data_IF_238029147311
#
_entry.id   IF_238029147311
#
_cell.length_a   1.000
_cell.length_b   1.000
_cell.length_c   1.000
_cell.angle_alpha   90.00
_cell.angle_beta   90.00
_cell.angle_gamma   90.00
#
_symmetry.space_group_name_H-M   'P 1'
#
loop_
_entity.id
_entity.type
_entity.pdbx_description
1 polymer ?
#
# COMPACT_ATOMS: atom_id res chain seq x y z
N UNK A 1 -41.05 1.61 -33.25
CA UNK A 1 -40.39 0.92 -32.59
C UNK A 1 -38.74 0.97 -32.32
N UNK A 2 -38.29 2.37 -32.05
CA UNK A 2 -37.31 3.31 -31.64
C UNK A 2 -37.11 3.65 -29.93
N UNK A 3 -38.53 3.84 -29.52
CA UNK A 3 -38.24 3.97 -27.94
C UNK A 3 -37.50 3.32 -26.94
N UNK A 4 -38.17 2.03 -27.52
CA UNK A 4 -37.94 0.37 -26.47
C UNK A 4 -36.10 0.52 -26.28
N UNK A 5 -35.41 0.44 -27.40
CA UNK A 5 -34.13 0.58 -27.54
C UNK A 5 -33.46 1.46 -27.01
N UNK A 6 -33.70 2.97 -26.90
CA UNK A 6 -33.33 3.87 -26.34
C UNK A 6 -32.98 3.96 -24.59
N UNK A 7 -34.06 3.29 -24.23
CA UNK A 7 -34.28 2.75 -22.84
C UNK A 7 -32.87 1.97 -21.97
N UNK A 8 -33.30 0.56 -23.28
CA UNK A 8 -31.87 0.13 -22.51
C UNK A 8 -30.60 0.37 -23.05
N UNK A 9 -29.95 0.85 -24.46
CA UNK A 9 -28.86 1.57 -24.44
C UNK A 9 -28.34 2.80 -23.23
N UNK A 10 -29.33 3.53 -23.19
CA UNK A 10 -29.32 4.80 -21.72
C UNK A 10 -28.43 3.71 -20.57
N UNK A 11 -29.60 2.45 -20.13
CA UNK A 11 -28.84 1.72 -19.05
C UNK A 11 -27.57 1.02 -19.29
N UNK A 12 -27.67 0.69 -19.98
CA UNK A 12 -26.35 -0.19 -20.63
C UNK A 12 -24.81 0.91 -20.71
N UNK A 13 -25.15 2.16 -21.09
CA UNK A 13 -24.02 2.90 -20.75
C UNK A 13 -23.70 3.90 -19.71
N UNK A 14 -25.25 3.92 -18.41
CA UNK A 14 -25.12 4.41 -17.66
C UNK A 14 -24.40 3.29 -16.56
N UNK A 15 -24.67 1.77 -16.52
CA UNK A 15 -23.89 0.72 -16.28
C UNK A 15 -22.19 0.89 -16.46
N UNK A 16 -21.81 1.17 -17.53
CA UNK A 16 -20.76 0.78 -17.71
C UNK A 16 -20.02 2.23 -17.26
N UNK A 17 -20.40 3.39 -17.37
CA UNK A 17 -19.93 4.77 -16.78
C UNK A 17 -19.82 4.05 -15.64
N UNK A 18 -20.82 3.42 -14.47
CA UNK A 18 -20.78 3.71 -13.25
C UNK A 18 -19.15 2.27 -12.67
N UNK A 19 -19.32 1.39 -13.53
CA UNK A 19 -18.55 -0.07 -13.75
C UNK A 19 -17.00 0.78 -13.78
N UNK A 20 -16.91 1.74 -14.36
CA UNK A 20 -15.59 2.34 -14.72
C UNK A 20 -15.34 2.95 -13.60
N UNK A 21 -16.25 3.96 -13.24
CA UNK A 21 -15.71 4.97 -11.60
C UNK A 21 -15.42 4.04 -10.49
N UNK A 22 -16.19 2.70 -10.12
CA UNK A 22 -16.19 1.66 -9.34
C UNK A 22 -14.88 0.97 -9.45
N UNK A 23 -14.67 0.66 -11.15
CA UNK A 23 -13.12 -0.10 -11.13
C UNK A 23 -11.80 0.51 -10.85
N UNK A 24 -12.03 1.99 -10.76
CA UNK A 24 -10.63 3.15 -10.65
C UNK A 24 -10.98 3.40 -9.13
N UNK A 25 -11.88 3.48 -8.64
CA UNK A 25 -11.72 3.00 -6.74
C UNK A 25 -11.28 2.14 -6.27
N UNK A 26 -11.50 1.09 -6.93
CA UNK A 26 -11.01 -0.41 -5.97
C UNK A 26 -9.52 -0.36 -6.43
N UNK A 27 -8.73 -0.03 -7.28
CA UNK A 27 -7.28 -0.27 -7.31
C UNK A 27 -6.64 0.46 -6.44
N UNK A 28 -5.34 -0.36 -5.50
CA UNK A 28 -4.82 0.81 -4.32
C UNK A 28 -3.35 0.88 -5.14
N UNK A 29 -2.98 1.63 -5.97
CA UNK A 29 -1.71 1.78 -6.58
C UNK A 29 -0.37 1.84 -5.82
N UNK A 30 0.30 1.56 -6.82
CA UNK A 30 2.08 1.28 -6.54
C UNK A 30 2.09 2.88 -5.83
N UNK A 31 2.18 3.90 -5.25
CA UNK A 31 3.26 5.39 -5.03
C UNK A 31 3.93 5.64 -3.95
N UNK A 32 4.98 6.42 -4.89
CA UNK A 32 5.63 7.01 -3.46
C UNK A 32 4.47 8.00 -2.28
N UNK A 33 5.40 8.60 -1.50
CA UNK A 33 4.55 9.00 -0.15
C UNK A 33 4.16 10.40 -0.66
N UNK A 34 5.00 11.58 -1.55
CA UNK A 34 4.11 12.30 -2.28
C UNK A 34 3.50 12.18 -2.89
N UNK A 35 2.93 11.27 -3.38
CA UNK A 35 1.56 11.05 -4.17
C UNK A 35 0.70 10.61 -3.17
N UNK A 36 0.96 10.08 -2.65
CA UNK A 36 0.38 9.11 -1.50
C UNK A 36 -0.60 10.31 -0.55
N UNK A 37 0.16 11.47 -0.47
CA UNK A 37 -0.20 12.82 0.33
C UNK A 37 -1.54 13.34 -0.37
N UNK A 38 -1.45 13.64 -2.02
CA UNK A 38 -2.32 13.71 -2.50
C UNK A 38 -3.38 12.85 -3.25
N UNK A 39 -3.57 11.95 -2.59
CA UNK A 39 -4.67 11.00 -2.72
C UNK A 39 -5.39 10.65 -2.02
N UNK A 40 -7.00 10.51 -1.83
CA UNK A 40 -7.97 10.41 -0.31
C UNK A 40 -7.84 8.76 -0.34
N UNK A 41 -6.99 8.09 -0.69
CA UNK A 41 -7.79 6.71 -0.99
C UNK A 41 -6.80 5.63 -0.13
N UNK A 42 -7.11 4.41 -0.45
CA UNK A 42 -5.81 3.16 0.28
C UNK A 42 -4.45 3.19 -0.89
N UNK A 43 -3.49 3.41 -0.69
CA UNK A 43 -2.35 3.50 -1.42
C UNK A 43 -1.26 2.46 -1.04
N UNK A 44 -0.58 1.74 -1.96
CA UNK A 44 0.49 0.76 -1.72
C UNK A 44 1.99 1.96 -1.66
N UNK A 45 2.76 2.39 -0.52
CA UNK A 45 3.71 2.50 -0.38
C UNK A 45 4.96 1.98 -0.53
N UNK A 46 6.22 1.54 -1.37
CA UNK A 46 7.22 0.63 -1.22
C UNK A 46 8.65 1.74 -0.39
N UNK A 47 8.77 1.09 0.52
CA UNK A 47 10.23 2.14 1.27
C UNK A 47 10.99 1.33 1.53
N UNK A 48 11.83 1.40 2.38
CA UNK A 48 13.36 0.96 2.92
C UNK A 48 13.08 1.47 4.47
N UNK A 49 13.11 0.76 5.61
CA UNK A 49 13.53 1.17 6.80
C UNK A 49 14.37 1.92 7.35
N UNK A 50 14.61 3.09 7.48
CA UNK A 50 15.41 3.77 7.73
C UNK A 50 15.42 4.23 9.55
N UNK A 51 14.41 4.02 10.08
CA UNK A 51 14.40 4.54 11.73
C UNK A 51 13.52 3.99 12.22
N UNK A 52 13.34 3.41 12.83
CA UNK A 52 11.99 2.46 13.66
C UNK A 52 12.25 3.67 15.31
N UNK A 53 10.93 4.43 15.96
CA UNK A 53 10.43 4.63 17.23
C UNK A 53 9.47 3.52 17.60
N UNK A 54 9.75 2.72 18.39
CA UNK A 54 8.32 2.55 19.09
C UNK A 54 7.79 3.14 20.41
N UNK A 55 6.72 3.72 19.46
CA UNK A 55 5.87 4.72 20.51
C UNK A 55 4.95 3.51 21.26
N UNK A 56 4.51 2.70 22.47
CA UNK A 56 3.61 2.44 23.25
C UNK A 56 3.40 3.69 23.50
N UNK A 57 1.62 3.53 23.13
CA UNK A 57 0.79 4.72 23.80
C UNK A 57 -0.14 3.63 24.57
N UNK A 58 -0.16 4.15 25.95
CA UNK A 58 -1.31 3.31 26.82
C UNK A 58 -2.16 2.69 26.22
N UNK A 59 -2.92 3.35 25.65
CA UNK A 59 -4.09 2.58 24.98
C UNK A 59 -4.07 1.51 23.96
N UNK A 60 -3.04 1.67 22.87
CA UNK A 60 -3.01 0.92 21.71
C UNK A 60 -1.16 0.82 21.61
N UNK A 61 -0.76 -0.44 21.08
CA UNK A 61 0.24 -0.67 20.70
C UNK A 61 0.17 -0.67 19.35
N UNK A 62 0.60 1.02 19.07
CA UNK A 62 0.74 1.69 17.43
C UNK A 62 2.60 1.71 17.62
N UNK A 63 3.01 1.40 16.43
CA UNK A 63 4.36 1.52 16.26
C UNK A 63 4.44 2.64 15.03
N UNK A 64 5.36 3.30 15.53
CA UNK A 64 5.68 4.48 14.40
C UNK A 64 7.29 4.25 13.81
N UNK A 65 7.55 4.41 12.59
CA UNK A 65 8.67 4.22 11.80
C UNK A 65 8.81 5.09 10.32
N UNK A 66 10.03 5.51 10.29
CA UNK A 66 10.20 5.74 9.47
C UNK A 66 10.34 5.32 7.78
N UNK A 67 10.10 5.26 6.89
CA UNK A 67 9.94 4.70 5.70
C UNK A 67 10.82 5.65 5.07
N UNK A 68 12.01 5.26 4.04
CA UNK A 68 12.29 6.09 3.56
C UNK A 68 11.91 5.59 1.59
N UNK A 69 11.27 6.39 0.65
CA UNK A 69 10.54 5.69 -0.79
C UNK A 69 11.78 5.83 -1.63
N UNK A 70 11.49 5.13 -2.15
CA UNK A 70 12.80 5.20 -3.85
C UNK A 70 13.11 6.62 -4.35
N UNK A 71 12.40 7.65 -4.18
CA UNK A 71 12.18 8.96 -4.39
C UNK A 71 13.75 9.72 -3.26
N UNK A 72 13.69 8.87 -2.40
CA UNK A 72 14.82 9.44 -1.15
C UNK A 72 13.63 10.37 -0.45
N UNK A 73 12.20 10.16 -0.54
CA UNK A 73 11.53 11.32 0.98
C UNK A 73 11.17 10.51 1.59
N UNK A 74 11.60 10.63 3.10
CA UNK A 74 10.80 9.85 3.88
C UNK A 74 10.00 10.65 4.60
N UNK A 75 8.78 9.31 5.13
CA UNK A 75 7.55 9.83 5.88
C UNK A 75 7.48 9.09 7.11
N UNK A 76 6.68 9.39 8.13
CA UNK A 76 6.09 8.54 9.07
C UNK A 76 5.28 7.69 8.92
N UNK A 77 5.73 6.79 9.10
CA UNK A 77 4.42 5.59 9.01
C UNK A 77 3.85 5.16 10.56
N UNK A 78 2.42 5.50 10.76
CA UNK A 78 1.78 4.98 12.12
C UNK A 78 1.06 3.47 11.80
N UNK A 79 1.63 2.56 12.16
CA UNK A 79 1.12 1.38 12.29
C UNK A 79 0.24 1.45 13.61
N UNK A 80 -1.11 0.19 13.71
CA UNK A 80 -1.82 0.19 14.41
C UNK A 80 -1.91 -1.13 14.91
N UNK A 81 -0.64 -2.35 15.48
CA UNK A 81 -1.04 -3.45 14.95
C UNK A 81 0.96 -3.96 15.83
N UNK A 82 0.42 -5.22 15.96
CA UNK A 82 1.62 -5.66 16.61
C UNK A 82 2.94 -5.84 15.22
N UNK A 83 4.21 -5.41 15.80
CA UNK A 83 5.61 -5.20 14.96
C UNK A 83 5.02 -6.18 14.24
N UNK A 84 5.89 -6.47 12.98
CA UNK A 84 6.03 -7.55 12.03
C UNK A 84 7.06 -8.16 12.28
N UNK A 85 7.62 -9.60 12.93
CA UNK A 85 9.14 -9.51 12.79
C UNK A 85 9.81 -9.66 11.24
N UNK A 86 10.80 -9.28 12.01
CA UNK A 86 11.80 -9.22 11.19
C UNK A 86 11.62 -7.74 10.38
N UNK A 87 11.13 -6.94 10.32
CA UNK A 87 10.99 -5.62 10.01
C UNK A 87 12.77 -4.92 10.04
N UNK A 88 13.09 -4.97 11.08
CA UNK A 88 14.38 -4.61 10.83
C UNK A 88 15.88 -5.17 10.26
N UNK A 89 15.83 -6.24 9.56
CA UNK A 89 16.34 -6.74 8.65
C UNK A 89 16.01 -6.99 6.92
N UNK A 90 14.70 -6.33 6.69
CA UNK A 90 13.63 -5.54 5.66
C UNK A 90 14.62 -5.53 4.65
N UNK A 91 14.89 -5.78 3.23
CA UNK A 91 15.35 -5.07 2.37
C UNK A 91 14.74 -3.91 1.80
N UNK A 92 13.23 -4.22 2.26
CA UNK A 92 12.11 -3.69 1.21
C UNK A 92 10.48 -3.82 2.07
N UNK A 93 10.16 -2.90 2.72
CA UNK A 93 8.60 -2.51 3.28
C UNK A 93 7.85 -2.18 2.50
N UNK A 94 6.69 -2.70 1.86
CA UNK A 94 5.52 -2.07 1.40
C UNK A 94 4.34 -1.89 2.52
N UNK A 95 4.27 -0.72 2.44
CA UNK A 95 3.19 -0.07 3.42
C UNK A 95 1.68 0.32 3.30
N UNK A 96 0.77 -0.27 3.19
CA UNK A 96 -0.58 -0.03 2.89
C UNK A 96 -1.39 0.50 3.68
N UNK A 97 -2.36 1.55 2.90
CA UNK A 97 -3.08 2.40 4.18
C UNK A 97 -3.38 3.65 3.52
N UNK A 98 -3.12 4.85 4.22
CA UNK A 98 -3.83 5.87 3.92
C UNK A 98 -3.03 7.56 4.37
N UNK A 99 -3.04 7.77 4.17
CA UNK A 99 -2.43 9.31 4.27
C UNK A 99 -3.18 10.34 5.15
N UNK A 100 -3.30 10.88 6.37
CA UNK A 100 -3.88 11.41 7.04
C UNK A 100 -3.23 12.31 8.35
N UNK A 101 -3.46 13.70 8.56
CA UNK A 101 -2.89 14.09 9.54
C UNK A 101 -0.85 14.12 9.40
N UNK A 102 -0.72 14.20 8.53
CA UNK A 102 0.82 14.73 7.60
C UNK A 102 1.58 13.25 8.06
N UNK A 103 0.51 12.08 8.57
CA UNK A 103 1.43 10.74 8.75
C UNK A 103 0.64 9.99 7.56
N UNK A 104 1.47 8.87 7.39
CA UNK A 104 0.32 7.62 6.66
C UNK A 104 0.82 6.76 8.18
N UNK A 105 -0.97 6.18 7.74
CA UNK A 105 -1.59 5.21 8.95
C UNK A 105 -1.51 4.32 8.04
N UNK A 106 -1.14 3.01 8.21
CA UNK A 106 -0.84 1.51 7.39
C UNK A 106 -1.69 0.64 7.97
N UNK A 107 -2.48 0.32 7.35
CA UNK A 107 -3.02 -0.58 7.86
C UNK A 107 -2.79 -2.23 7.77
N UNK A 108 -2.14 -2.19 6.83
CA UNK A 108 -1.27 -3.52 6.35
C UNK A 108 0.22 -3.25 6.11
N UNK A 109 1.32 -4.34 6.48
CA UNK A 109 2.72 -3.88 6.24
C UNK A 109 2.86 -5.24 5.40
N UNK A 110 3.37 -4.94 4.84
CA UNK A 110 4.38 -6.48 3.84
C UNK A 110 6.40 -6.52 3.85
N UNK A 111 6.74 -7.15 4.81
CA UNK A 111 8.14 -7.14 4.89
C UNK A 111 8.83 -7.62 3.48
N UNK A 112 9.98 -7.37 2.95
CA UNK A 112 10.06 -8.71 2.04
C UNK A 112 11.64 -9.14 2.74
N UNK A 113 11.86 -9.98 3.17
CA UNK A 113 13.12 -11.12 3.67
C UNK A 113 13.87 -10.81 2.41
N UNK A 114 14.84 -11.26 2.21
CA UNK A 114 15.53 -11.60 1.22
C UNK A 114 15.92 -12.91 0.60
N UNK A 115 15.64 -13.74 1.93
CA UNK A 115 15.84 -15.47 1.92
C UNK A 115 14.84 -16.16 0.50
N UNK A 116 14.14 -15.50 -0.03
CA UNK A 116 12.97 -16.23 -1.00
C UNK A 116 14.30 -17.13 -2.10
N UNK A 117 15.30 -16.22 -2.28
CA UNK A 117 15.93 -16.63 -4.00
C UNK A 117 17.01 -17.18 -3.58
N UNK A 118 17.72 -17.30 -2.52
CA UNK A 118 19.02 -17.98 -2.28
C UNK A 118 18.82 -19.47 -2.75
N UNK A 119 17.73 -20.25 -3.14
CA UNK A 119 17.50 -21.36 -2.98
C UNK A 119 17.43 -22.57 -4.45
N UNK A 120 17.54 -21.41 -5.31
CA UNK A 120 18.35 -21.97 -7.16
C UNK A 120 19.34 -22.05 -7.54
N UNK A 121 20.09 -22.04 -6.77
CA UNK A 121 21.47 -22.58 -7.58
C UNK A 121 22.52 -23.68 -7.06
N UNK A 122 21.84 -25.16 -6.95
CA UNK A 122 21.89 -26.51 -6.02
C UNK A 122 21.82 -27.41 -6.80
N UNK A 123 21.96 -27.29 -8.09
CA UNK A 123 21.86 -29.04 -8.66
C UNK A 123 22.57 -28.98 -10.50
N UNK A 124 24.10 -28.37 -10.44
CA UNK A 124 24.73 -29.39 -11.81
C UNK A 124 25.84 -29.95 -10.91
N UNK A 125 25.49 -31.04 -10.81
CA UNK A 125 26.50 -31.79 -10.01
C UNK A 125 27.41 -32.82 -11.16
N UNK A 126 28.04 -32.80 -11.01
CA UNK A 126 29.18 -33.78 -11.60
C UNK A 126 29.32 -34.24 -13.19
#
# INVERSE_FOLDING_TARGET
MKKRHGIGIGIIALFLVFSAISFKSSLTPYVTFAQAKTMNGSVQVRGILISERVVMTDDKKAIMFKLQDEKGQEALIVYKGTKPDGIEEATSIVAIGKYQNDQFIAEKLLVKCPSKYQSAQGSVNK
#
